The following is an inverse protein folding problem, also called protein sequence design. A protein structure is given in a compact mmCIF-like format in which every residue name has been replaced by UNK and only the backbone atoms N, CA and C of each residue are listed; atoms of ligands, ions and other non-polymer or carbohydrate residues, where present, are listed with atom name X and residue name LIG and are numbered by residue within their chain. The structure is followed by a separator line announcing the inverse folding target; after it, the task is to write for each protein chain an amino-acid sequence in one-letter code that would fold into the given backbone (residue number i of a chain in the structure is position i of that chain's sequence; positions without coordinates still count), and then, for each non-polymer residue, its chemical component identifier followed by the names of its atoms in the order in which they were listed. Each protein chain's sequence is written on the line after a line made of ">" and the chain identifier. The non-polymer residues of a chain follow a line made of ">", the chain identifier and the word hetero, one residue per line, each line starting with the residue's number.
data_IF_376365657017
#
_entry.id   IF_376365657017
#
_cell.length_a   1.000
_cell.length_b   1.000
_cell.length_c   1.000
_cell.angle_alpha   90.00
_cell.angle_beta   90.00
_cell.angle_gamma   90.00
#
_symmetry.space_group_name_H-M   'P 1'
#
loop_
_entity.id
_entity.type
_entity.pdbx_description
1 polymer ?
#
# COMPACT_ATOMS: atom_id res chain seq x y z
N UNK A 1 9.33 -17.20 1.06
CA UNK A 1 8.86 -16.42 1.33
C UNK A 1 10.07 -15.07 1.42
N UNK A 2 10.24 -14.29 0.63
CA UNK A 2 11.50 -13.62 1.00
C UNK A 2 10.66 -11.72 1.39
N UNK A 3 11.01 -11.54 2.61
CA UNK A 3 10.58 -10.58 3.26
C UNK A 3 11.72 -9.67 3.12
N UNK A 4 11.65 -8.03 3.16
CA UNK A 4 12.68 -7.17 2.90
C UNK A 4 12.94 -6.47 3.91
N UNK A 5 13.25 -6.29 4.99
CA UNK A 5 12.77 -5.03 6.37
C UNK A 5 13.58 -4.38 5.81
N UNK A 6 12.98 -2.91 5.97
CA UNK A 6 13.42 -1.90 5.97
C UNK A 6 14.72 -1.12 6.80
N UNK A 7 15.21 -0.53 6.41
CA UNK A 7 16.47 0.28 7.03
C UNK A 7 15.87 1.28 8.14
N UNK A 8 16.40 1.17 9.67
CA UNK A 8 16.19 2.01 10.62
C UNK A 8 17.04 3.24 10.40
N UNK A 9 17.51 3.85 9.70
CA UNK A 9 18.03 5.14 9.32
C UNK A 9 17.30 5.85 8.85
N UNK A 10 16.86 6.91 9.17
CA UNK A 10 16.26 8.35 8.33
C UNK A 10 16.75 9.01 7.57
N UNK A 11 16.24 9.32 6.33
CA UNK A 11 16.36 10.44 5.35
C UNK A 11 15.79 11.57 5.72
N UNK A 12 16.68 12.38 7.00
CA UNK A 12 16.87 13.56 7.36
C UNK A 12 16.92 14.89 6.98
N UNK A 13 17.20 14.45 5.51
CA UNK A 13 17.97 15.76 4.96
C UNK A 13 16.83 17.42 5.03
N UNK A 14 15.62 16.48 4.63
CA UNK A 14 14.53 17.52 4.58
C UNK A 14 13.36 17.67 5.87
N UNK A 15 13.77 17.00 6.47
CA UNK A 15 12.70 16.61 7.64
C UNK A 15 13.13 17.82 8.88
N UNK A 16 12.29 18.52 9.65
CA UNK A 16 12.06 19.46 10.38
C UNK A 16 12.97 18.77 11.66
N UNK A 17 12.49 17.13 11.94
CA UNK A 17 12.69 16.28 12.71
C UNK A 17 14.22 15.80 12.69
N UNK A 18 14.87 15.20 13.73
CA UNK A 18 16.96 15.15 12.98
C UNK A 18 16.81 14.00 13.28
N UNK A 19 15.92 13.32 14.23
CA UNK A 19 16.02 12.07 14.56
C UNK A 19 16.62 11.48 13.63
N UNK A 20 17.98 10.68 14.05
CA UNK A 20 18.78 9.91 13.03
C UNK A 20 17.65 8.39 12.96
N UNK A 21 16.96 7.94 13.75
CA UNK A 21 16.52 6.54 13.91
C UNK A 21 14.98 6.14 13.60
N UNK A 22 14.82 5.27 13.18
CA UNK A 22 13.04 5.17 12.74
C UNK A 22 12.49 4.79 14.67
N UNK A 23 10.98 5.01 14.61
CA UNK A 23 10.75 4.32 15.93
C UNK A 23 9.88 3.50 15.87
N UNK A 24 10.45 2.82 14.83
CA UNK A 24 9.04 2.21 13.79
C UNK A 24 10.06 0.76 13.10
N UNK A 25 9.71 -0.31 13.28
CA UNK A 25 10.00 -0.97 12.11
C UNK A 25 8.98 -1.41 11.22
N UNK A 26 9.11 -1.53 9.67
CA UNK A 26 8.61 -2.06 8.83
C UNK A 26 9.57 -3.14 8.08
N UNK A 27 8.56 -4.13 7.65
CA UNK A 27 8.80 -5.30 6.81
C UNK A 27 7.76 -5.42 5.67
N UNK A 28 8.27 -5.06 4.21
CA UNK A 28 7.53 -5.59 3.37
C UNK A 28 7.52 -7.19 3.04
N UNK A 29 6.71 -7.64 2.66
CA UNK A 29 6.29 -9.45 1.77
C UNK A 29 6.26 -9.45 0.65
N UNK A 30 6.88 -9.91 -0.08
CA UNK A 30 6.86 -9.82 -1.69
C UNK A 30 5.37 -10.97 -1.45
N UNK A 31 4.51 -10.39 -2.81
CA UNK A 31 3.73 -11.42 -3.27
C UNK A 31 4.69 -12.07 -3.99
N UNK A 32 3.78 -13.92 -4.10
CA UNK A 32 4.31 -14.58 -4.86
C UNK A 32 4.15 -14.27 -6.53
N UNK A 33 3.09 -13.62 -7.04
CA UNK A 33 3.39 -13.68 -8.40
C UNK A 33 3.71 -11.90 -9.07
N UNK A 34 5.12 -11.62 -7.91
CA UNK A 34 5.76 -10.22 -8.17
C UNK A 34 6.91 -10.25 -7.75
N UNK A 35 7.82 -9.98 -8.04
CA UNK A 35 9.16 -9.85 -6.94
C UNK A 35 9.45 -8.41 -7.11
N UNK A 36 9.38 -7.31 -7.63
CA UNK A 36 9.09 -5.80 -7.95
C UNK A 36 8.54 -5.26 -6.90
N UNK A 37 8.36 -3.82 -6.49
CA UNK A 37 7.96 -3.61 -5.34
C UNK A 37 6.21 -2.52 -6.15
N UNK A 38 6.15 -2.94 -7.72
CA UNK A 38 4.57 -2.47 -8.25
C UNK A 38 4.26 -3.36 -7.99
N UNK A 39 4.43 -4.79 -7.47
CA UNK A 39 3.02 -5.66 -7.11
C UNK A 39 2.70 -5.62 -6.34
N UNK A 40 1.54 -6.03 -5.85
CA UNK A 40 0.99 -5.91 -4.81
C UNK A 40 1.44 -6.46 -3.91
N UNK A 41 1.29 -6.69 -2.44
CA UNK A 41 2.31 -6.91 -1.63
C UNK A 41 1.39 -6.59 0.03
N UNK A 42 2.15 -7.10 1.03
CA UNK A 42 2.13 -6.93 2.81
C UNK A 42 2.98 -6.46 3.39
N UNK A 43 2.45 -5.25 4.16
CA UNK A 43 3.40 -4.47 4.76
C UNK A 43 2.68 -4.79 6.34
N UNK A 44 4.23 -4.89 6.99
CA UNK A 44 3.80 -4.68 8.48
C UNK A 44 4.73 -3.57 9.41
N UNK A 45 3.67 -2.60 9.86
CA UNK A 45 4.14 -1.56 10.65
C UNK A 45 4.21 -2.35 12.35
N UNK A 46 5.45 -2.37 13.09
CA UNK A 46 5.84 -2.31 14.16
C UNK A 46 5.99 -0.75 14.52
N UNK A 47 5.23 0.06 15.80
CA UNK A 47 5.24 0.60 16.63
C UNK A 47 4.73 0.48 17.73
N UNK A 48 5.16 1.16 19.19
CA UNK A 48 4.86 0.82 20.22
C UNK A 48 3.22 1.59 20.29
N UNK A 49 2.36 1.19 20.65
CA UNK A 49 0.89 1.87 20.25
C UNK A 49 0.18 1.96 18.96
N UNK A 50 0.90 1.90 18.15
CA UNK A 50 0.34 2.36 16.67
C UNK A 50 1.00 1.41 15.73
N UNK A 51 1.51 -0.02 15.85
CA UNK A 51 1.18 -1.13 14.43
C UNK A 51 0.09 -1.68 13.95
N UNK A 52 0.15 -1.68 13.43
CA UNK A 52 -0.87 -2.19 11.89
C UNK A 52 -0.20 -2.85 10.51
N UNK A 53 -0.84 -3.14 10.03
CA UNK A 53 -0.90 -4.24 8.88
C UNK A 53 -1.30 -3.82 7.56
N UNK A 54 -0.60 -3.56 6.16
CA UNK A 54 -1.50 -3.00 5.19
C UNK A 54 -0.97 -4.47 3.71
N UNK A 55 -2.18 -3.79 3.03
CA UNK A 55 -1.76 -5.12 1.56
C UNK A 55 -2.67 -3.99 0.71
N UNK A 56 -1.95 -5.18 -0.71
CA UNK A 56 -2.14 -3.81 -1.72
C UNK A 56 -0.97 -3.32 -2.39
N UNK A 57 -1.37 -2.43 -3.16
CA UNK A 57 -0.09 -1.65 -3.98
C UNK A 57 -0.09 -0.28 -3.32
N UNK A 58 1.24 0.05 -3.06
CA UNK A 58 1.17 1.81 -2.33
C UNK A 58 2.50 2.05 -3.22
N UNK A 59 2.09 3.85 -3.84
CA UNK A 59 2.50 4.61 -4.62
C UNK A 59 2.79 3.95 -6.28
N UNK A 60 1.73 3.07 -6.79
CA UNK A 60 2.24 2.51 -8.06
C UNK A 60 2.77 3.69 -9.14
N UNK A 61 3.92 2.75 -9.88
CA UNK A 61 3.89 4.10 -11.08
C UNK A 61 2.49 4.48 -12.14
N UNK A 62 2.92 5.11 -12.93
CA UNK A 62 1.65 5.43 -13.66
C UNK A 62 0.90 4.32 -14.45
N UNK A 63 1.85 3.58 -14.74
CA UNK A 63 1.59 2.60 -15.88
C UNK A 63 0.59 1.07 -14.96
N UNK A 64 1.03 0.74 -13.73
CA UNK A 64 0.57 0.01 -13.56
C UNK A 64 -0.86 0.36 -12.46
N UNK A 65 -1.02 1.87 -12.18
CA UNK A 65 -1.97 2.78 -11.76
C UNK A 65 -3.16 2.79 -13.25
N UNK A 66 -2.38 3.24 -14.32
CA UNK A 66 -3.58 2.90 -15.08
C UNK A 66 -4.25 1.56 -15.26
N UNK A 67 -3.08 0.60 -15.35
CA UNK A 67 -4.15 -0.80 -15.38
C UNK A 67 -5.16 -1.51 -14.29
N UNK A 68 -4.81 -0.58 -13.23
CA UNK A 68 -5.45 -1.03 -11.50
C UNK A 68 -7.27 0.39 -12.28
N UNK A 69 -7.36 0.77 -12.45
CA UNK A 69 -8.38 2.31 -12.82
C UNK A 69 -8.80 1.41 -14.25
N UNK A 70 -8.25 0.81 -15.09
CA UNK A 70 -8.91 0.29 -16.29
C UNK A 70 -9.58 -0.94 -15.77
N UNK A 71 -8.77 -1.97 -15.02
CA UNK A 71 -9.61 -2.56 -14.36
C UNK A 71 -10.74 -2.85 -13.54
N UNK A 72 -10.99 -1.70 -13.15
CA UNK A 72 -12.10 -1.15 -11.97
C UNK A 72 -13.09 -0.36 -13.14
N UNK A 73 -12.84 -0.14 -14.24
CA UNK A 73 -13.66 0.54 -15.18
C UNK A 73 -14.28 -0.40 -16.23
N UNK A 74 -13.84 -1.78 -16.51
CA UNK A 74 -13.98 -2.95 -17.31
C UNK A 74 -14.67 -3.87 -16.70
N UNK A 75 -15.20 -3.77 -15.08
CA UNK A 75 -15.40 -4.70 -14.26
C UNK A 75 -16.07 -4.21 -13.00
N UNK A 76 -16.90 -2.89 -13.25
CA UNK A 76 -17.51 -2.05 -11.86
C UNK A 76 -17.85 -2.96 -11.17
N UNK A 77 -18.98 -4.52 -11.59
CA UNK A 77 -19.23 -4.83 -10.39
C UNK A 77 -18.35 -6.28 -9.75
N UNK A 78 -17.44 -6.19 -10.43
CA UNK A 78 -16.30 -7.52 -9.77
C UNK A 78 -15.64 -6.69 -8.87
N UNK A 79 -15.62 -5.04 -8.87
CA UNK A 79 -15.02 -4.18 -8.18
C UNK A 79 -15.64 -4.22 -6.64
N UNK A 80 -17.16 -4.38 -6.71
CA UNK A 80 -17.75 -3.69 -5.94
C UNK A 80 -18.21 -4.96 -4.94
N UNK A 81 -17.68 -6.69 -5.58
CA UNK A 81 -17.93 -7.53 -4.57
C UNK A 81 -16.56 -8.40 -4.47
N UNK A 82 -15.02 -7.52 -5.09
CA UNK A 82 -14.13 -7.34 -4.32
C UNK A 82 -14.02 -6.49 -2.84
N UNK A 83 -14.65 -5.16 -2.91
CA UNK A 83 -14.95 -4.44 -1.53
C UNK A 83 -16.09 -5.25 -0.80
N UNK A 84 -16.77 -6.15 -1.03
CA UNK A 84 -18.33 -6.61 -0.12
C UNK A 84 -16.92 -7.94 0.50
N UNK A 85 -15.81 -8.24 0.18
CA UNK A 85 -15.28 -9.55 1.25
C UNK A 85 -15.14 -8.98 2.50
N UNK A 86 -15.32 -10.30 2.96
CA UNK A 86 -15.07 -10.39 5.08
C UNK A 86 -14.20 -10.03 4.74
N UNK A 87 -12.91 -9.43 3.93
CA UNK A 87 -11.53 -8.86 4.70
C UNK A 87 -12.03 -7.57 4.78
N UNK A 88 -12.41 -6.64 4.46
CA UNK A 88 -13.27 -5.59 4.92
C UNK A 88 -13.90 -5.22 6.21
N UNK A 89 -14.85 -5.98 6.38
CA UNK A 89 -15.51 -6.84 7.84
C UNK A 89 -14.70 -6.66 8.91
N UNK A 90 -13.15 -6.92 8.66
CA UNK A 90 -12.40 -7.53 9.64
C UNK A 90 -11.31 -7.50 10.16
N UNK A 91 -11.04 -5.74 9.85
CA UNK A 91 -10.22 -4.68 10.31
C UNK A 91 -9.39 -4.02 9.12
N UNK A 92 -9.58 -4.59 8.26
CA UNK A 92 -8.94 -3.45 6.64
C UNK A 92 -10.10 -2.55 6.60
N UNK A 93 -9.60 -1.65 5.79
CA UNK A 93 -10.11 -0.76 5.18
C UNK A 93 -9.13 0.00 4.28
N UNK A 94 -9.86 0.57 3.14
CA UNK A 94 -9.41 1.21 2.12
C UNK A 94 -8.91 2.35 2.66
N UNK A 95 -7.46 2.85 2.23
CA UNK A 95 -6.86 4.22 2.78
C UNK A 95 -6.09 4.67 2.09
N UNK A 96 -5.63 6.23 1.93
CA UNK A 96 -4.93 6.65 0.90
C UNK A 96 -6.09 8.45 0.28
N UNK A 97 -5.02 8.92 -0.44
CA UNK A 97 -5.47 10.20 -0.62
C UNK A 97 -6.54 10.32 -2.05
N UNK A 98 -8.25 10.29 -1.62
CA UNK A 98 -8.89 10.28 -2.69
C UNK A 98 -8.90 12.10 -3.62
N UNK A 99 -8.94 11.32 -4.89
CA UNK A 99 -9.39 12.35 -6.00
C UNK A 99 -10.71 13.12 -5.63
N UNK A 100 -10.45 14.09 -6.29
CA UNK A 100 -11.77 14.99 -5.98
C UNK A 100 -12.81 14.97 -7.26
N UNK A 101 -12.03 15.08 -8.31
CA UNK A 101 -12.79 14.61 -9.59
C UNK A 101 -12.26 13.21 -10.27
N UNK A 102 -13.24 12.65 -11.02
CA UNK A 102 -12.70 11.04 -11.16
C UNK A 102 -11.43 11.47 -12.27
N UNK A 103 -10.53 10.40 -11.94
CA UNK A 103 -9.06 10.46 -13.26
C UNK A 103 -9.47 10.74 -14.40
N UNK A 104 -9.22 11.65 -14.90
CA UNK A 104 -9.50 11.82 -16.50
C UNK A 104 -8.91 10.44 -17.38
N UNK A 105 -9.66 9.97 -18.16
CA UNK A 105 -9.67 8.73 -19.14
C UNK A 105 -10.59 7.45 -18.11
N UNK A 106 -11.17 8.28 -17.29
CA UNK A 106 -12.44 6.80 -16.73
C UNK A 106 -13.16 8.11 -15.88
#
# INVERSE_FOLDING_TARGET
>A
VGGSLFRIYRDVRFSKDKSPYKTYTGVQFRHTYGKDAHAPGFYLHLQPRASFIGLGIWHPDSLTLAKIRSAIDDDPDGWRQALATPVFGNGFALSGDTLKRPPRGF
#
